data_IF_085852005847
#
_entry.id   IF_085852005847
#
_cell.length_a   1.000
_cell.length_b   1.000
_cell.length_c   1.000
_cell.angle_alpha   90.00
_cell.angle_beta   90.00
_cell.angle_gamma   90.00
#
_symmetry.space_group_name_H-M   'P 1'
#
loop_
_entity.id
_entity.type
_entity.pdbx_description
1 polymer ?
#
# COMPACT_ATOMS: atom_id res chain seq x y z
N UNK A 1 -24.21 11.09 -11.92
CA UNK A 1 -24.26 11.66 -10.76
C UNK A 1 -24.11 10.75 -9.75
N UNK A 2 -22.56 11.44 -8.99
CA UNK A 2 -21.58 10.33 -8.12
C UNK A 2 -22.90 10.14 -6.94
N UNK A 3 -22.96 9.35 -5.95
CA UNK A 3 -23.63 9.29 -4.98
C UNK A 3 -23.33 10.35 -3.94
N UNK A 4 -24.11 10.41 -3.14
CA UNK A 4 -24.14 11.65 -2.15
C UNK A 4 -22.81 11.26 -0.90
N UNK A 5 -21.67 11.81 -0.60
CA UNK A 5 -20.85 11.86 0.14
C UNK A 5 -21.25 11.86 1.64
N UNK A 6 -21.24 10.85 2.29
CA UNK A 6 -21.45 10.19 3.85
C UNK A 6 -20.07 10.01 4.50
N UNK A 7 -20.35 10.15 5.78
CA UNK A 7 -19.65 10.20 6.84
C UNK A 7 -19.60 8.60 7.58
N UNK A 8 -18.54 7.97 7.26
CA UNK A 8 -19.02 6.78 7.59
C UNK A 8 -17.74 6.29 8.83
N UNK A 9 -17.39 7.12 9.31
CA UNK A 9 -17.05 6.92 10.30
C UNK A 9 -17.09 8.26 11.57
N UNK A 10 -16.62 8.35 13.30
CA UNK A 10 -16.83 9.32 14.05
C UNK A 10 -15.71 10.12 13.54
N UNK A 11 -15.80 11.37 13.72
CA UNK A 11 -14.11 12.32 13.65
C UNK A 11 -13.38 12.49 14.50
N UNK A 12 -11.85 11.86 14.45
CA UNK A 12 -11.53 11.82 15.08
C UNK A 12 -11.00 10.37 16.01
N UNK A 13 -12.23 9.36 15.80
CA UNK A 13 -12.08 7.56 16.06
C UNK A 13 -10.76 7.34 16.06
N UNK A 14 -10.70 7.27 14.56
CA UNK A 14 -9.63 6.66 14.01
C UNK A 14 -9.19 6.88 12.70
N UNK A 15 -7.41 6.62 12.02
CA UNK A 15 -7.29 6.80 11.04
C UNK A 15 -7.74 6.70 9.96
N UNK A 16 -8.25 7.21 8.94
CA UNK A 16 -8.59 6.97 7.33
C UNK A 16 -8.02 7.59 6.65
N UNK A 17 -7.16 7.37 5.72
CA UNK A 17 -6.26 8.20 4.17
C UNK A 17 -7.97 8.45 3.57
N UNK A 18 -7.71 9.62 2.83
CA UNK A 18 -9.11 10.14 2.47
C UNK A 18 -8.64 11.45 1.61
N UNK A 19 -8.57 11.34 0.02
CA UNK A 19 -8.08 12.52 -0.68
C UNK A 19 -9.18 13.44 -1.00
N UNK A 20 -10.77 12.06 -0.78
CA UNK A 20 -11.84 13.54 -1.11
C UNK A 20 -11.65 14.03 0.08
N UNK A 21 -11.13 14.08 1.47
CA UNK A 21 -11.38 15.15 2.41
C UNK A 21 -10.16 15.89 1.86
N UNK A 22 -9.58 16.03 1.06
CA UNK A 22 -8.32 17.40 0.63
C UNK A 22 -9.40 17.62 -0.34
N UNK A 23 -10.16 16.93 -1.26
CA UNK A 23 -11.10 18.06 -1.93
C UNK A 23 -12.12 18.59 -1.38
N UNK A 24 -11.74 18.69 -0.13
CA UNK A 24 -13.13 19.70 0.50
C UNK A 24 -12.27 20.28 0.99
N UNK A 25 -10.81 20.28 1.42
CA UNK A 25 -10.27 21.67 2.10
C UNK A 25 -10.37 22.64 0.62
N UNK A 26 -9.17 21.84 -0.31
CA UNK A 26 -9.78 22.46 -1.55
C UNK A 26 -10.85 23.59 -1.92
N UNK A 27 -12.43 23.24 -2.03
CA UNK A 27 -13.15 23.91 -2.18
C UNK A 27 -13.28 25.04 -0.64
N UNK A 28 -12.98 24.51 0.59
CA UNK A 28 -13.10 25.21 1.58
C UNK A 28 -12.09 26.90 1.32
N UNK A 29 -10.87 26.44 0.95
CA UNK A 29 -9.86 27.11 0.65
C UNK A 29 -10.50 28.70 -0.83
N UNK A 30 -11.43 27.47 -1.86
CA UNK A 30 -11.66 28.69 -2.91
C UNK A 30 -12.95 29.22 -2.11
N UNK A 31 -13.92 29.01 -1.50
CA UNK A 31 -14.96 29.74 -0.75
C UNK A 31 -14.74 31.09 0.06
N UNK A 32 -13.55 30.55 0.70
CA UNK A 32 -13.16 31.58 1.92
C UNK A 32 -12.22 32.38 1.09
N UNK A 33 -11.67 32.38 0.43
CA UNK A 33 -11.23 33.51 -0.43
C UNK A 33 -11.49 33.95 -1.58
N UNK A 34 -12.35 33.50 -1.99
CA UNK A 34 -12.55 33.84 -3.62
C UNK A 34 -11.74 33.47 -4.87
N UNK A 35 -10.77 33.02 -4.92
CA UNK A 35 -9.56 32.40 -5.37
C UNK A 35 -9.46 31.34 -6.02
N UNK A 36 -8.99 30.84 -7.47
CA UNK A 36 -8.92 29.64 -7.66
C UNK A 36 -7.79 29.06 -7.27
N UNK A 37 -7.94 27.85 -6.63
CA UNK A 37 -7.04 27.27 -5.87
C UNK A 37 -5.45 26.90 -6.48
N UNK A 38 -5.32 26.98 -8.05
CA UNK A 38 -3.81 26.80 -8.28
C UNK A 38 -3.10 28.39 -7.94
N UNK A 39 -4.13 29.28 -8.12
CA UNK A 39 -4.09 31.17 -7.85
C UNK A 39 -3.15 30.97 -6.26
N UNK A 40 -4.00 30.16 -5.56
CA UNK A 40 -3.71 30.63 -4.05
C UNK A 40 -2.55 29.70 -3.67
N UNK A 41 -2.59 28.19 -4.39
CA UNK A 41 -1.29 27.66 -3.93
C UNK A 41 0.22 28.32 -4.50
N UNK A 42 0.01 28.65 -5.76
CA UNK A 42 1.37 29.38 -6.72
C UNK A 42 1.27 31.00 -5.34
N UNK A 43 0.39 31.62 -5.16
CA UNK A 43 1.05 32.54 -3.97
C UNK A 43 1.33 32.17 -2.37
N UNK A 44 0.54 31.18 -2.35
CA UNK A 44 0.68 30.57 -0.71
C UNK A 44 2.15 30.06 -0.61
N UNK A 45 2.81 29.26 -1.32
CA UNK A 45 3.55 28.20 -0.97
C UNK A 45 4.49 27.95 -2.55
N UNK A 46 3.91 28.21 -3.21
CA UNK A 46 5.04 27.72 -4.28
C UNK A 46 5.82 28.71 -4.79
N UNK A 47 5.60 30.46 -5.29
CA UNK A 47 6.41 31.46 -5.09
C UNK A 47 7.35 31.84 -3.45
N UNK A 48 6.51 31.58 -2.37
CA UNK A 48 7.74 32.30 -1.55
C UNK A 48 8.65 30.78 -1.07
N UNK A 49 8.46 29.81 -1.85
CA UNK A 49 9.75 28.58 -1.87
C UNK A 49 10.27 28.42 -2.53
N UNK A 50 9.89 30.11 -3.46
CA UNK A 50 10.79 29.75 -5.02
C UNK A 50 10.25 27.88 -5.42
N UNK A 51 9.90 27.59 -6.17
CA UNK A 51 8.93 26.13 -6.55
C UNK A 51 8.34 26.56 -7.85
N UNK A 52 10.04 27.14 -9.29
CA UNK A 52 9.73 27.71 -10.04
C UNK A 52 9.18 26.65 -11.09
N UNK A 53 9.10 25.51 -10.55
CA UNK A 53 9.04 24.09 -11.83
C UNK A 53 7.71 23.61 -11.31
N UNK A 54 6.65 23.97 -10.13
CA UNK A 54 5.80 23.41 -10.02
C UNK A 54 4.77 24.34 -10.31
N UNK A 55 3.02 23.47 -10.50
CA UNK A 55 2.45 23.97 -10.55
C UNK A 55 1.15 22.92 -9.94
N UNK A 56 0.05 23.76 -9.67
CA UNK A 56 -1.61 22.99 -9.64
C UNK A 56 -2.32 23.34 -11.11
N UNK A 57 -1.86 24.11 -11.91
CA UNK A 57 -2.57 24.41 -13.07
C UNK A 57 -2.94 23.01 -13.64
N UNK A 58 -4.32 22.77 -14.58
CA UNK A 58 -4.30 21.50 -15.01
C UNK A 58 -5.47 22.16 -16.58
N UNK A 59 -5.64 21.18 -17.61
CA UNK A 59 -4.37 20.57 -18.34
C UNK A 59 -2.77 21.67 -18.39
N UNK A 60 -1.71 21.06 -17.93
CA UNK A 60 -0.43 21.48 -18.20
C UNK A 60 -0.63 22.21 -20.10
N UNK A 61 -0.16 23.38 -19.90
CA UNK A 61 -0.14 23.64 -21.59
C UNK A 61 1.22 24.49 -21.70
N UNK A 62 1.98 24.91 -23.31
CA UNK A 62 3.23 25.36 -23.27
C UNK A 62 4.58 25.10 -22.88
N UNK A 63 5.05 25.25 -22.54
CA UNK A 63 6.70 25.05 -21.87
C UNK A 63 6.59 24.14 -20.78
N UNK A 64 5.51 23.83 -19.88
CA UNK A 64 5.22 23.15 -19.24
C UNK A 64 4.92 21.65 -19.24
N UNK A 65 4.51 21.82 -20.55
CA UNK A 65 3.70 20.43 -21.21
C UNK A 65 4.94 19.80 -21.90
N UNK A 66 5.91 20.37 -22.11
CA UNK A 66 7.14 19.72 -22.82
C UNK A 66 8.03 19.53 -21.94
N UNK A 67 7.91 19.74 -20.73
CA UNK A 67 8.94 19.36 -19.65
C UNK A 67 8.51 18.52 -18.63
N UNK A 68 7.40 18.11 -18.57
CA UNK A 68 6.01 16.86 -18.28
C UNK A 68 6.33 15.54 -18.55
N UNK A 69 7.25 14.53 -17.66
CA UNK A 69 7.06 13.58 -18.29
C UNK A 69 6.01 12.68 -18.58
N UNK A 70 6.06 11.50 -19.75
CA UNK A 70 5.23 10.56 -20.05
C UNK A 70 5.64 9.31 -18.72
N UNK A 71 3.83 9.08 -18.33
CA UNK A 71 3.53 7.78 -17.58
C UNK A 71 3.61 7.20 -18.08
N UNK A 72 4.36 5.74 -17.54
CA UNK A 72 4.19 4.03 -17.97
C UNK A 72 3.66 3.29 -16.78
N UNK A 73 3.11 2.28 -17.67
CA UNK A 73 2.09 1.11 -16.84
C UNK A 73 3.42 0.02 -16.37
N UNK A 74 2.99 -1.16 -15.85
CA UNK A 74 3.42 -2.20 -15.12
C UNK A 74 4.11 -2.87 -16.69
N UNK A 75 3.32 -2.79 -17.94
CA UNK A 75 3.35 -3.92 -18.80
C UNK A 75 4.77 -2.76 -19.94
N UNK A 76 4.82 -1.47 -19.45
CA UNK A 76 5.83 -1.13 -19.88
C UNK A 76 5.48 -0.32 -21.31
N UNK A 77 4.06 -0.06 -21.35
CA UNK A 77 3.28 0.84 -22.32
C UNK A 77 3.15 2.33 -21.46
N UNK A 78 2.57 3.14 -22.37
CA UNK A 78 2.69 4.71 -22.06
C UNK A 78 1.07 4.75 -21.42
N UNK A 79 0.80 5.40 -20.44
CA UNK A 79 -0.79 5.63 -20.18
C UNK A 79 -1.27 6.79 -21.34
N UNK A 80 -2.49 6.37 -21.27
CA UNK A 80 -3.35 7.22 -22.01
C UNK A 80 -3.00 8.27 -22.07
N UNK A 81 -2.90 9.15 -23.46
CA UNK A 81 -2.85 10.94 -23.66
C UNK A 81 -1.22 10.79 -22.67
N UNK A 82 -0.72 10.30 -22.55
CA UNK A 82 1.14 10.20 -21.73
C UNK A 82 0.81 10.59 -20.23
N UNK A 83 -0.79 11.20 -19.83
CA UNK A 83 -0.93 11.51 -18.52
C UNK A 83 -2.21 11.67 -18.84
N UNK A 84 -2.41 12.17 -17.25
CA UNK A 84 -3.93 12.04 -16.80
C UNK A 84 -4.01 13.47 -16.31
N UNK A 85 -5.44 14.03 -16.36
CA UNK A 85 -5.32 15.23 -15.72
C UNK A 85 -6.35 15.19 -14.53
N UNK A 86 -6.17 15.75 -13.08
CA UNK A 86 -6.70 15.29 -12.27
C UNK A 86 -7.28 16.38 -11.37
N UNK A 87 -8.48 16.66 -11.60
CA UNK A 87 -9.10 17.72 -10.70
C UNK A 87 -9.33 17.97 -9.41
N UNK A 88 -9.58 16.80 -8.93
CA UNK A 88 -9.46 16.25 -7.15
C UNK A 88 -7.69 17.30 -6.68
N UNK A 89 -7.59 18.61 -7.14
CA UNK A 89 -5.99 19.13 -7.12
C UNK A 89 -5.22 19.02 -5.61
N UNK A 90 -5.69 19.38 -4.75
CA UNK A 90 -4.98 19.30 -3.38
C UNK A 90 -4.56 17.82 -3.27
N UNK A 91 -5.24 16.61 -3.71
CA UNK A 91 -5.02 15.94 -3.26
C UNK A 91 -4.28 14.75 -4.30
N UNK A 92 -4.32 14.98 -6.00
CA UNK A 92 -3.09 14.93 -6.60
C UNK A 92 -2.93 15.47 -7.81
N UNK A 93 -2.74 16.65 -7.76
CA UNK A 93 -2.89 17.52 -8.64
C UNK A 93 -1.36 18.68 -8.94
N UNK A 94 -0.61 18.43 -8.31
CA UNK A 94 0.85 19.29 -8.04
C UNK A 94 1.33 18.20 -9.03
N UNK A 95 1.60 18.86 -10.32
CA UNK A 95 3.12 18.89 -10.84
C UNK A 95 4.18 19.85 -10.89
N UNK A 96 5.70 18.74 -10.37
CA UNK A 96 6.49 19.40 -9.80
C UNK A 96 7.70 18.62 -10.04
N UNK A 97 9.29 18.96 -9.65
CA UNK A 97 10.33 18.22 -9.95
C UNK A 97 10.56 18.20 -8.36
N UNK A 98 11.94 16.81 -8.00
CA UNK A 98 12.62 16.56 -6.92
C UNK A 98 12.85 17.74 -6.19
N UNK A 99 13.70 18.63 -7.26
CA UNK A 99 14.51 20.14 -6.52
C UNK A 99 13.34 20.43 -5.42
N UNK A 100 11.88 21.20 -6.68
CA UNK A 100 11.17 21.78 -5.97
C UNK A 100 10.70 21.32 -4.69
N UNK A 101 10.15 19.89 -4.59
CA UNK A 101 9.69 19.32 -3.65
C UNK A 101 10.48 19.19 -2.54
N UNK A 102 12.48 19.08 -2.83
CA UNK A 102 12.67 19.13 -1.60
C UNK A 102 12.74 20.65 -0.83
N UNK A 103 12.50 21.39 -1.42
CA UNK A 103 12.50 23.02 -1.03
C UNK A 103 11.48 23.45 -0.10
N UNK A 104 10.69 22.31 -0.58
CA UNK A 104 8.63 22.72 0.67
C UNK A 104 9.54 21.69 1.89
N UNK A 105 10.00 20.42 1.81
CA UNK A 105 10.85 19.88 2.97
C UNK A 105 11.89 20.28 3.70
N UNK A 106 13.18 21.00 2.68
CA UNK A 106 14.03 21.66 3.58
C UNK A 106 13.09 23.03 4.79
N UNK A 107 11.88 23.79 3.88
CA UNK A 107 11.09 24.89 4.53
C UNK A 107 10.87 24.22 5.43
N UNK A 108 10.06 22.70 5.46
CA UNK A 108 9.53 22.78 6.68
C UNK A 108 10.91 22.41 8.16
N UNK A 109 11.81 22.19 7.98
CA UNK A 109 12.71 22.01 8.76
C UNK A 109 13.67 23.05 9.48
N UNK A 110 13.69 23.92 8.42
CA UNK A 110 13.76 25.56 8.54
C UNK A 110 13.03 26.36 9.64
N UNK A 111 12.15 26.01 9.21
CA UNK A 111 10.81 26.83 9.70
C UNK A 111 10.63 25.81 11.42
N UNK A 112 10.90 24.87 11.66
CA UNK A 112 10.58 23.97 13.04
C UNK A 112 11.82 24.10 13.91
N UNK A 113 12.99 24.45 12.96
CA UNK A 113 14.69 24.84 13.45
C UNK A 113 14.29 26.38 13.77
N UNK A 114 13.31 27.10 13.26
CA UNK A 114 12.92 28.46 14.18
C UNK A 114 13.83 29.68 13.02
N UNK A 115 14.78 28.98 11.86
CA UNK A 115 15.14 29.85 10.62
C UNK A 115 14.40 30.08 9.79
N UNK A 116 13.10 29.94 9.44
CA UNK A 116 12.51 30.61 8.36
C UNK A 116 10.90 30.46 9.04
N UNK A 117 10.00 31.67 8.64
CA UNK A 117 8.56 31.53 8.47
C UNK A 117 8.24 32.11 7.26
N UNK A 118 8.71 31.63 5.94
CA UNK A 118 8.13 31.83 4.89
C UNK A 118 6.96 31.35 4.36
N UNK A 119 6.67 30.24 4.60
CA UNK A 119 4.96 29.57 4.36
C UNK A 119 3.82 29.53 5.74
N UNK A 120 4.32 28.93 6.82
CA UNK A 120 3.95 28.78 7.86
C UNK A 120 5.05 29.39 9.25
N UNK A 121 4.04 29.61 10.51
CA UNK A 121 4.80 30.30 11.51
C UNK A 121 5.12 28.49 11.87
N UNK A 122 6.55 28.71 12.61
CA UNK A 122 6.83 27.72 14.09
C UNK A 122 6.19 26.94 14.38
N UNK A 123 4.90 27.55 15.20
CA UNK A 123 4.44 26.96 15.77
C UNK A 123 2.99 25.67 15.16
N UNK A 124 2.45 25.91 14.14
CA UNK A 124 2.08 25.34 12.87
C UNK A 124 2.99 24.47 12.58
N UNK A 125 4.04 24.33 12.00
CA UNK A 125 4.85 23.32 11.49
C UNK A 125 5.08 22.29 12.51
N UNK A 126 5.04 22.95 14.13
CA UNK A 126 5.60 21.68 15.35
C UNK A 126 4.25 21.08 15.32
N UNK A 127 2.85 21.87 15.20
CA UNK A 127 1.81 21.16 15.15
C UNK A 127 1.86 19.92 13.84
N UNK A 128 1.99 20.69 12.95
CA UNK A 128 1.90 19.78 11.48
C UNK A 128 3.01 18.54 11.58
N UNK A 129 3.79 18.49 12.72
CA UNK A 129 4.65 17.04 12.79
C UNK A 129 4.85 16.66 13.90
N UNK A 130 3.09 16.82 14.43
CA UNK A 130 2.96 16.17 16.16
C UNK A 130 2.26 15.27 15.46
N UNK A 131 2.05 13.71 16.20
CA UNK A 131 0.64 12.78 16.11
C UNK A 131 -0.29 13.13 16.47
N UNK A 132 -1.63 12.89 15.68
CA UNK A 132 -2.68 13.20 15.96
C UNK A 132 -3.86 11.60 15.53
N UNK A 133 -4.47 11.34 16.30
CA UNK A 133 -5.07 9.90 16.53
C UNK A 133 -4.55 8.93 16.50
N UNK A 134 -3.07 9.28 15.53
CA UNK A 134 -2.66 8.01 15.36
C UNK A 134 -1.11 8.17 15.69
N UNK A 135 0.01 7.37 16.01
CA UNK A 135 0.96 7.87 16.03
C UNK A 135 2.29 8.34 15.30
N UNK A 136 1.49 7.20 14.10
CA UNK A 136 2.41 7.78 12.34
C UNK A 136 1.79 8.91 11.58
N UNK A 137 0.55 9.65 11.73
CA UNK A 137 0.33 10.36 11.06
C UNK A 137 0.06 12.33 11.72
N UNK A 138 0.78 12.94 10.95
CA UNK A 138 0.58 14.52 11.65
C UNK A 138 -0.47 15.03 10.58
N UNK A 139 -0.44 16.82 10.45
CA UNK A 139 -1.17 17.30 9.53
C UNK A 139 -0.57 17.31 7.97
N UNK A 140 -1.53 16.17 6.93
CA UNK A 140 -1.02 15.49 5.92
C UNK A 140 0.52 15.39 5.71
N UNK A 141 1.30 14.83 6.47
CA UNK A 141 2.47 14.39 6.44
C UNK A 141 2.55 12.85 7.37
N UNK A 142 3.02 11.93 7.18
CA UNK A 142 3.06 10.68 7.56
C UNK A 142 4.72 10.91 8.29
N UNK A 143 4.32 10.41 10.13
CA UNK A 143 5.81 10.15 10.92
C UNK A 143 6.04 9.22 10.90
N UNK A 144 7.14 8.81 11.04
CA UNK A 144 8.24 7.73 11.05
C UNK A 144 9.40 7.30 12.36
N UNK A 145 8.84 6.91 13.38
CA UNK A 145 9.68 7.01 13.89
C UNK A 145 10.59 5.72 14.77
N UNK A 146 11.46 5.95 14.17
CA UNK A 146 12.97 5.45 14.30
C UNK A 146 13.86 5.75 15.53
N UNK A 147 13.68 4.70 16.61
CA UNK A 147 14.33 5.00 17.73
C UNK A 147 13.90 6.14 18.52
N UNK A 148 15.25 6.98 18.46
CA UNK A 148 15.22 8.28 19.05
C UNK A 148 14.95 9.14 18.03
N UNK A 149 15.18 8.76 16.74
CA UNK A 149 14.78 10.05 15.29
C UNK A 149 13.49 9.47 14.93
N UNK A 150 13.04 10.57 14.51
CA UNK A 150 11.22 11.10 13.74
C UNK A 150 11.54 11.56 12.38
N UNK A 151 11.56 10.84 11.19
CA UNK A 151 11.33 11.01 9.92
C UNK A 151 9.97 11.75 9.83
N UNK A 152 9.66 12.84 9.01
CA UNK A 152 8.61 12.77 8.09
C UNK A 152 8.57 12.38 7.06
N UNK A 153 7.43 11.90 5.91
CA UNK A 153 7.52 11.27 4.96
C UNK A 153 6.05 11.18 4.33
N UNK A 154 6.02 11.37 3.09
CA UNK A 154 4.64 11.53 2.28
C UNK A 154 5.09 10.75 0.81
N UNK A 155 4.16 9.42 0.33
CA UNK A 155 4.05 9.26 -0.82
C UNK A 155 3.23 9.53 -2.08
N UNK A 156 3.58 9.56 -2.97
CA UNK A 156 2.76 10.29 -3.97
C UNK A 156 2.18 9.01 -5.48
N UNK A 157 1.18 8.60 -5.76
CA UNK A 157 0.83 7.51 -6.76
C UNK A 157 -0.55 7.88 -8.23
N UNK A 158 0.24 8.74 -8.67
CA UNK A 158 -0.98 8.71 -10.00
C UNK A 158 -1.11 7.62 -10.68
N UNK A 159 -1.58 7.09 -12.02
CA UNK A 159 -1.40 6.22 -12.88
C UNK A 159 -0.03 6.25 -13.71
N UNK A 160 0.81 5.68 -13.67
CA UNK A 160 2.00 5.72 -14.21
C UNK A 160 3.16 6.78 -13.49
N UNK A 161 2.60 7.25 -12.39
CA UNK A 161 3.80 7.72 -11.71
C UNK A 161 3.95 7.77 -10.20
N UNK A 162 4.96 7.55 -9.45
CA UNK A 162 4.85 7.31 -8.01
C UNK A 162 5.91 8.40 -7.28
N UNK A 163 6.35 8.68 -6.70
CA UNK A 163 7.10 9.49 -5.84
C UNK A 163 7.04 9.25 -4.04
N UNK A 164 8.27 9.31 -3.58
CA UNK A 164 8.51 9.47 -1.89
C UNK A 164 9.07 10.37 -1.51
N UNK A 165 8.86 11.41 -0.67
CA UNK A 165 9.55 12.45 -0.04
C UNK A 165 9.48 11.60 1.41
N UNK A 166 10.84 11.78 1.99
CA UNK A 166 11.77 11.39 3.79
C UNK A 166 12.47 12.03 3.76
N UNK A 167 12.27 12.74 5.47
CA UNK A 167 13.21 13.96 5.31
C UNK A 167 13.21 13.84 7.27
N UNK A 168 14.48 13.97 7.78
CA UNK A 168 14.76 13.70 9.24
C UNK A 168 13.97 15.25 9.89
N UNK A 169 13.48 14.90 10.88
CA UNK A 169 12.70 16.01 11.31
C UNK A 169 13.84 17.41 12.08
N UNK A 170 14.90 16.49 12.32
CA UNK A 170 15.66 17.83 13.12
C UNK A 170 16.85 17.91 12.22
N UNK A 171 17.42 17.01 11.93
CA UNK A 171 18.82 17.39 11.37
C UNK A 171 19.60 17.23 10.03
N UNK A 172 18.60 18.20 9.20
CA UNK A 172 18.80 18.92 8.06
C UNK A 172 18.89 17.84 6.74
N UNK A 173 18.76 16.32 6.80
CA UNK A 173 18.47 15.68 5.50
C UNK A 173 17.74 15.16 5.01
N UNK A 174 17.33 14.97 3.99
CA UNK A 174 16.06 14.28 3.39
C UNK A 174 16.38 13.74 2.18
N UNK A 175 15.61 12.95 1.38
CA UNK A 175 15.33 12.79 -0.22
C UNK A 175 14.56 12.82 -0.88
N UNK A 176 14.04 13.13 -1.82
CA UNK A 176 13.14 13.28 -3.07
C UNK A 176 12.84 12.41 -4.12
N UNK A 177 12.30 10.96 -4.16
CA UNK A 177 12.41 10.30 -5.46
C UNK A 177 11.26 10.50 -6.37
N UNK A 178 11.38 10.52 -7.64
CA UNK A 178 10.12 10.53 -8.37
C UNK A 178 10.69 9.72 -9.48
N UNK A 179 9.09 8.75 -9.74
CA UNK A 179 9.32 7.94 -11.18
C UNK A 179 8.42 7.96 -11.88
N UNK A 180 8.51 7.88 -13.18
CA UNK A 180 7.29 7.38 -14.07
C UNK A 180 6.92 6.39 -14.11
N UNK A 181 6.90 5.71 -13.16
CA UNK A 181 6.77 4.66 -13.54
C UNK A 181 5.96 4.01 -11.66
N UNK A 182 4.95 3.61 -11.56
CA UNK A 182 4.36 2.80 -10.53
C UNK A 182 5.59 1.78 -9.55
N UNK A 183 6.82 2.20 -9.26
CA UNK A 183 7.55 0.86 -8.62
C UNK A 183 7.94 1.45 -7.29
N UNK A 184 7.05 1.36 -6.27
CA UNK A 184 7.11 1.77 -4.73
C UNK A 184 8.77 1.46 -4.19
N UNK A 185 8.84 -0.11 -5.01
CA UNK A 185 9.89 -0.92 -4.11
C UNK A 185 11.63 -0.37 -4.92
N UNK A 186 11.88 -0.05 -5.51
CA UNK A 186 12.63 0.68 -6.06
C UNK A 186 12.88 1.89 -5.60
N UNK A 187 11.85 3.03 -5.38
CA UNK A 187 12.02 3.58 -4.53
C UNK A 187 12.45 3.92 -3.37
N UNK A 188 11.87 3.21 -2.32
CA UNK A 188 12.66 2.50 -1.04
C UNK A 188 14.35 1.95 -1.04
N UNK A 189 14.55 1.04 -2.29
CA UNK A 189 15.54 0.81 -2.25
C UNK A 189 16.65 1.82 -2.34
N UNK A 190 16.41 2.38 -3.30
CA UNK A 190 17.37 4.22 -3.50
C UNK A 190 16.98 4.88 -2.43
N UNK A 191 16.14 5.29 -1.81
CA UNK A 191 15.96 5.88 -0.40
C UNK A 191 16.97 4.99 0.65
N UNK A 192 16.72 4.04 0.53
CA UNK A 192 17.59 3.14 1.85
C UNK A 192 19.25 3.44 1.42
N UNK A 193 19.60 3.28 0.04
CA UNK A 193 21.35 3.57 -0.43
C UNK A 193 21.51 4.99 -0.47
N UNK A 194 20.70 5.65 -0.38
CA UNK A 194 20.79 6.80 0.35
C UNK A 194 20.87 7.11 1.72
N UNK A 195 20.00 6.64 2.31
CA UNK A 195 20.51 6.75 3.99
C UNK A 195 21.51 6.01 4.50
N UNK A 196 21.84 4.90 3.66
CA UNK A 196 23.60 4.19 4.25
C UNK A 196 24.47 5.14 3.53
N UNK A 197 24.12 5.42 2.38
CA UNK A 197 25.84 6.24 1.93
C UNK A 197 25.99 7.62 2.93
N UNK A 198 24.85 8.28 3.77
CA UNK A 198 24.81 9.84 3.81
C UNK A 198 25.11 9.36 5.62
N UNK A 199 24.79 7.95 6.28
CA UNK A 199 25.37 7.80 7.55
C UNK A 199 23.64 8.22 8.29
N UNK A 200 22.61 7.76 7.58
CA UNK A 200 21.18 8.62 8.49
C UNK A 200 20.98 7.80 9.40
N UNK A 201 20.94 8.83 9.99
CA UNK A 201 20.74 8.70 12.13
C UNK A 201 19.06 6.81 11.86
N UNK A 202 20.01 5.64 12.62
CA UNK A 202 17.98 5.00 12.73
C UNK A 202 17.87 4.86 11.53
N UNK A 203 18.22 4.88 10.45
CA UNK A 203 17.33 4.95 9.18
C UNK A 203 17.45 3.37 8.58
N UNK A 204 18.47 2.97 8.23
CA UNK A 204 18.59 1.49 8.15
C UNK A 204 19.35 0.96 8.65
N UNK A 205 18.44 0.19 9.33
CA UNK A 205 18.88 -0.83 10.52
C UNK A 205 20.25 -1.80 10.08
N UNK A 206 21.22 -1.90 10.39
CA UNK A 206 22.34 -2.84 10.10
C UNK A 206 22.46 -4.14 11.46
N UNK A 207 21.96 -5.06 10.99
CA UNK A 207 22.42 -6.33 11.51
C UNK A 207 23.55 -7.40 11.88
N UNK A 208 24.02 -7.88 12.73
CA UNK A 208 25.37 -8.61 12.50
C UNK A 208 24.73 -9.95 12.75
N UNK A 209 24.92 -11.17 11.66
CA UNK A 209 24.81 -12.39 12.54
C UNK A 209 25.25 -13.27 13.35
N UNK A 210 23.98 -14.08 14.35
CA UNK A 210 24.51 -13.92 15.66
C UNK A 210 25.47 -15.53 15.36
N UNK A 211 26.57 -15.48 15.96
CA UNK A 211 27.17 -16.67 16.55
C UNK A 211 26.89 -17.97 17.36
N UNK A 212 26.98 -19.26 16.77
CA UNK A 212 26.09 -20.39 17.54
C UNK A 212 25.19 -20.64 17.08
N UNK A 213 24.25 -21.89 17.78
CA UNK A 213 23.50 -22.80 17.54
C UNK A 213 21.91 -22.21 17.94
N UNK A 214 20.82 -21.97 17.40
CA UNK A 214 19.81 -21.87 18.60
C UNK A 214 19.00 -22.96 18.96
N UNK A 215 19.24 -22.91 20.38
CA UNK A 215 18.48 -23.32 20.97
C UNK A 215 17.39 -24.52 20.94
N UNK A 216 16.73 -24.03 20.09
CA UNK A 216 15.17 -24.18 19.77
C UNK A 216 15.10 -24.92 18.37
N UNK A 217 14.09 -25.72 18.18
CA UNK A 217 13.48 -26.64 17.05
C UNK A 217 12.59 -25.30 16.37
N UNK A 218 12.83 -24.74 15.38
CA UNK A 218 12.10 -23.79 14.63
C UNK A 218 11.11 -24.65 13.12
N UNK A 219 11.93 -25.87 13.08
CA UNK A 219 11.13 -26.70 11.60
C UNK A 219 10.01 -26.92 11.88
N UNK A 220 9.02 -26.74 10.86
CA UNK A 220 7.54 -26.79 10.98
C UNK A 220 6.94 -25.64 9.83
N UNK A 221 5.50 -26.08 9.99
CA UNK A 221 4.64 -25.04 9.03
C UNK A 221 4.32 -23.58 10.20
N UNK A 222 3.89 -22.72 10.29
CA UNK A 222 3.34 -21.69 10.38
C UNK A 222 2.28 -20.93 9.83
N UNK A 223 1.11 -20.49 9.85
CA UNK A 223 0.67 -18.88 9.21
C UNK A 223 1.72 -17.80 9.51
N UNK A 224 1.49 -17.21 8.40
CA UNK A 224 2.36 -16.10 8.39
C UNK A 224 1.28 -14.79 8.13
N UNK A 225 0.20 -15.38 7.48
CA UNK A 225 -0.65 -14.08 7.37
C UNK A 225 -2.35 -14.71 7.13
N UNK A 226 -3.37 -13.91 6.84
CA UNK A 226 -4.72 -14.94 6.02
C UNK A 226 -4.41 -15.60 5.67
N UNK A 227 -4.02 -15.79 4.65
CA UNK A 227 -3.67 -16.44 3.37
C UNK A 227 -2.33 -17.33 3.58
N UNK A 228 -1.38 -16.92 4.39
CA UNK A 228 -0.54 -17.08 3.61
C UNK A 228 0.45 -17.74 5.20
N UNK A 229 1.06 -19.07 4.39
CA UNK A 229 2.01 -20.27 5.11
C UNK A 229 3.17 -19.84 4.79
N UNK A 230 4.40 -19.94 6.06
CA UNK A 230 5.68 -20.30 5.66
C UNK A 230 5.69 -21.83 6.17
N UNK A 231 7.02 -22.79 5.61
CA UNK A 231 7.59 -23.55 5.92
C UNK A 231 8.93 -23.76 6.43
N UNK A 232 9.36 -23.04 7.56
CA UNK A 232 10.39 -23.48 7.97
C UNK A 232 11.43 -24.46 7.97
N UNK A 233 12.52 -24.77 7.71
CA UNK A 233 13.50 -25.71 7.36
C UNK A 233 14.59 -25.64 7.44
N UNK A 234 15.72 -26.32 7.79
CA UNK A 234 17.05 -26.46 7.78
C UNK A 234 17.71 -26.81 7.12
N UNK A 235 19.15 -25.95 6.65
CA UNK A 235 19.60 -26.55 5.08
C UNK A 235 21.26 -26.38 5.34
N UNK A 236 21.92 -27.52 6.23
CA UNK A 236 23.21 -27.35 7.05
C UNK A 236 23.60 -26.43 8.30
N UNK A 237 23.42 -25.55 7.92
CA UNK A 237 24.09 -24.67 9.34
C UNK A 237 22.71 -23.59 9.39
N UNK A 238 22.36 -23.50 8.23
CA UNK A 238 21.54 -22.04 7.72
C UNK A 238 19.64 -22.14 8.35
N UNK A 239 19.02 -21.81 8.86
CA UNK A 239 17.77 -21.43 8.46
C UNK A 239 17.05 -20.99 7.33
N UNK A 240 16.06 -21.60 6.54
CA UNK A 240 15.22 -21.17 5.70
C UNK A 240 13.78 -21.11 5.88
N UNK A 241 13.03 -20.42 5.04
CA UNK A 241 11.95 -20.06 4.82
C UNK A 241 11.78 -20.58 3.40
N UNK A 242 10.34 -21.43 2.80
CA UNK A 242 9.25 -21.05 1.95
C UNK A 242 7.85 -21.28 1.79
N UNK A 243 7.72 -19.70 1.04
CA UNK A 243 6.18 -19.66 1.33
C UNK A 243 5.07 -21.03 0.18
N UNK A 244 4.04 -20.20 -0.03
CA UNK A 244 2.60 -21.56 -0.12
C UNK A 244 3.74 -21.61 -1.77
N UNK A 245 4.26 -20.70 -2.61
CA UNK A 245 4.33 -20.97 -4.13
C UNK A 245 5.93 -21.76 -4.27
N UNK A 246 6.61 -22.24 -2.48
CA UNK A 246 7.89 -22.46 -2.62
C UNK A 246 9.39 -21.98 -3.02
N UNK A 247 9.03 -20.49 -2.94
CA UNK A 247 10.12 -19.53 -2.76
C UNK A 247 10.82 -19.38 -1.60
N UNK A 248 12.25 -19.81 -1.52
CA UNK A 248 12.90 -19.98 -0.63
C UNK A 248 13.23 -18.60 -0.24
N UNK A 249 13.49 -18.77 1.30
CA UNK A 249 14.41 -17.60 1.72
C UNK A 249 15.45 -17.23 3.03
N UNK A 250 16.10 -16.71 2.86
CA UNK A 250 17.30 -17.52 4.40
C UNK A 250 16.74 -16.85 5.62
N UNK A 251 16.61 -17.20 6.65
CA UNK A 251 15.98 -16.51 7.62
C UNK A 251 17.60 -16.36 8.72
N UNK A 252 18.10 -15.02 8.70
CA UNK A 252 19.60 -14.77 9.29
C UNK A 252 19.33 -14.86 10.49
N UNK A 253 19.93 -15.39 11.23
CA UNK A 253 20.01 -15.02 12.97
C UNK A 253 20.21 -13.92 13.50
N UNK A 254 19.39 -12.67 14.20
CA UNK A 254 20.77 -11.91 14.80
C UNK A 254 20.39 -11.83 16.27
N UNK A 255 19.52 -12.43 16.89
CA UNK A 255 19.53 -13.00 18.54
C UNK A 255 18.86 -14.06 18.93
N UNK A 256 18.85 -14.62 19.78
CA UNK A 256 17.75 -15.70 20.04
C UNK A 256 16.62 -15.95 19.52
N UNK A 257 16.29 -16.91 19.01
CA UNK A 257 15.11 -17.15 18.48
C UNK A 257 14.72 -16.03 17.90
N UNK A 258 15.46 -15.03 17.34
CA UNK A 258 14.93 -13.72 16.33
C UNK A 258 15.81 -13.96 15.16
N UNK A 259 15.24 -13.32 13.74
CA UNK A 259 15.71 -13.51 12.66
C UNK A 259 15.58 -12.23 12.08
N UNK A 260 16.12 -12.27 10.67
CA UNK A 260 15.56 -11.17 9.75
C UNK A 260 15.52 -11.38 8.58
N UNK A 261 14.87 -10.76 7.16
CA UNK A 261 15.58 -11.54 6.10
C UNK A 261 16.06 -10.68 5.43
N UNK A 262 16.68 -10.70 3.73
CA UNK A 262 17.30 -9.69 2.86
C UNK A 262 16.39 -8.72 2.51
N UNK A 263 15.24 -9.19 2.15
CA UNK A 263 13.59 -8.46 1.52
C UNK A 263 13.04 -7.70 2.19
N UNK A 264 13.14 -7.81 3.58
CA UNK A 264 12.29 -6.81 4.36
C UNK A 264 13.23 -6.91 5.86
N UNK A 265 12.68 -5.17 6.55
CA UNK A 265 13.44 -5.01 7.62
C UNK A 265 12.73 -5.55 9.09
N UNK A 266 11.46 -6.05 9.16
CA UNK A 266 11.06 -6.83 10.07
C UNK A 266 11.40 -7.83 10.38
N UNK A 267 11.49 -8.05 12.17
CA UNK A 267 11.93 -8.93 12.71
C UNK A 267 10.89 -10.19 12.82
N UNK A 268 11.52 -11.35 12.59
CA UNK A 268 10.71 -12.48 12.48
C UNK A 268 11.49 -12.99 14.00
N UNK A 269 9.93 -13.51 14.59
CA UNK A 269 10.88 -13.87 16.17
C UNK A 269 9.74 -15.23 16.21
N UNK A 270 10.58 -16.59 16.92
CA UNK A 270 9.80 -17.62 17.30
C UNK A 270 9.88 -17.74 19.01
N UNK A 271 8.48 -17.83 19.52
CA UNK A 271 8.43 -18.03 20.48
C UNK A 271 7.24 -19.39 21.45
N UNK A 272 7.20 -20.27 22.17
CA UNK A 272 6.16 -20.83 23.13
C UNK A 272 5.19 -19.78 23.36
N UNK A 273 3.76 -20.15 23.03
CA UNK A 273 2.79 -19.49 23.53
C UNK A 273 2.66 -20.14 25.00
N UNK A 274 2.60 -19.56 26.47
CA UNK A 274 2.41 -20.50 27.24
C UNK A 274 1.16 -20.74 27.61
N UNK A 275 0.15 -20.17 27.19
CA UNK A 275 -1.30 -20.51 26.82
C UNK A 275 -1.70 -21.11 26.34
N UNK A 276 -1.43 -21.27 25.08
CA UNK A 276 -1.72 -22.80 23.92
C UNK A 276 -1.22 -23.58 23.85
N UNK A 277 -0.05 -23.13 24.75
CA UNK A 277 1.33 -24.45 24.51
C UNK A 277 2.29 -24.86 22.85
N UNK A 278 1.47 -23.79 21.71
CA UNK A 278 1.67 -23.79 20.66
C UNK A 278 3.28 -23.05 20.55
N UNK A 279 3.78 -23.38 19.06
CA UNK A 279 4.70 -22.01 19.07
C UNK A 279 4.23 -21.11 18.28
N UNK A 280 4.79 -20.12 18.40
CA UNK A 280 4.33 -18.86 17.50
C UNK A 280 5.46 -18.18 16.21
N UNK A 281 5.12 -17.71 15.11
CA UNK A 281 6.30 -16.94 14.61
C UNK A 281 5.54 -15.64 14.79
N UNK A 282 6.13 -14.27 15.13
CA UNK A 282 5.58 -13.05 15.67
C UNK A 282 6.66 -12.17 14.98
N UNK A 283 5.89 -11.15 14.44
CA UNK A 283 6.78 -10.42 13.72
C UNK A 283 6.34 -9.28 14.26
N UNK A 284 7.99 -8.15 14.34
CA UNK A 284 7.81 -7.50 15.08
C UNK A 284 8.58 -5.86 14.29
N UNK A 285 7.96 -5.19 14.76
CA UNK A 285 8.25 -3.68 14.47
C UNK A 285 10.25 -3.67 14.77
N UNK A 286 11.02 -3.18 13.79
CA UNK A 286 12.35 -3.52 13.72
C UNK A 286 12.70 -2.22 14.84
N UNK A 287 11.96 -1.08 14.91
CA UNK A 287 12.74 0.37 15.38
C UNK A 287 11.81 0.43 16.95
N UNK A 288 10.65 -0.34 17.47
CA UNK A 288 10.20 -0.25 18.63
C UNK A 288 10.34 -1.68 19.52
N UNK A 289 10.52 -2.64 18.61
CA UNK A 289 9.89 -3.96 19.42
C UNK A 289 8.42 -4.85 19.90
N UNK A 290 7.77 -3.57 19.29
CA UNK A 290 6.10 -4.21 19.21
C UNK A 290 5.61 -4.85 18.63
N UNK A 291 5.16 -6.37 19.23
CA UNK A 291 4.38 -6.85 18.20
C UNK A 291 3.05 -6.15 17.13
N UNK A 292 3.75 -6.69 15.88
CA UNK A 292 3.10 -6.65 14.60
C UNK A 292 1.35 -7.52 14.71
N UNK A 293 2.21 -8.76 14.64
CA UNK A 293 1.62 -9.88 14.64
C UNK A 293 2.18 -11.05 15.06
N UNK A 294 1.18 -11.98 15.41
CA UNK A 294 1.96 -12.90 15.88
C UNK A 294 0.95 -14.41 15.50
N UNK A 295 1.33 -15.76 15.16
CA UNK A 295 0.64 -16.87 14.24
C UNK A 295 1.11 -17.93 14.45
N UNK A 296 0.18 -19.01 15.07
CA UNK A 296 0.40 -20.24 15.60
C UNK A 296 1.13 -21.01 14.51
N UNK A 297 1.91 -21.93 14.60
CA UNK A 297 2.35 -23.25 14.53
C UNK A 297 1.36 -24.25 13.77
N UNK A 298 1.42 -24.33 12.72
CA UNK A 298 0.43 -25.55 12.16
C UNK A 298 0.99 -26.97 12.54
N UNK A 299 -0.48 -27.56 12.35
CA UNK A 299 -0.13 -29.19 12.35
C UNK A 299 0.75 -29.66 10.90
N UNK A 300 1.44 -30.94 11.35
CA UNK A 300 2.00 -31.15 10.12
C UNK A 300 0.45 -31.71 8.95
N UNK A 301 0.66 -31.75 7.73
CA UNK A 301 -0.39 -32.02 6.98
C UNK A 301 -1.10 -30.98 6.70
N UNK A 302 -1.70 -29.85 7.98
CA UNK A 302 -2.48 -29.40 8.07
C UNK A 302 -2.41 -28.27 6.75
N UNK A 303 -3.37 -28.08 5.97
CA UNK A 303 -3.54 -26.94 4.83
C UNK A 303 -4.33 -25.75 5.11
N UNK A 304 -3.83 -24.68 4.67
CA UNK A 304 -5.08 -23.83 4.53
C UNK A 304 -5.94 -23.71 3.81
N UNK A 305 -7.05 -23.10 3.44
CA UNK A 305 -7.95 -23.03 1.81
C UNK A 305 -7.10 -22.79 0.58
N UNK A 306 -6.11 -21.49 0.62
CA UNK A 306 -5.76 -21.03 -0.24
C UNK A 306 -4.29 -21.78 -1.02
N UNK A 307 -3.60 -22.87 0.24
CA UNK A 307 -2.89 -23.46 -0.72
C UNK A 307 -3.45 -24.62 -1.76
N UNK A 308 -4.89 -25.20 -1.03
CA UNK A 308 -5.37 -25.99 -1.94
C UNK A 308 -5.61 -25.62 -3.65
N UNK A 309 -5.52 -24.10 -3.15
CA UNK A 309 -5.88 -23.61 -4.71
C UNK A 309 -4.58 -23.20 -5.56
N UNK A 310 -3.34 -23.24 -4.46
CA UNK A 310 -2.30 -22.85 -4.90
C UNK A 310 -1.68 -24.33 -5.98
N UNK A 311 -2.29 -25.51 -4.92
CA UNK A 311 -1.92 -26.69 -5.77
C UNK A 311 -2.54 -27.17 -6.82
N UNK A 312 -3.61 -26.39 -7.16
CA UNK A 312 -5.05 -26.60 -8.33
C UNK A 312 -6.13 -27.41 -7.57
N UNK A 313 -6.10 -27.81 -6.34
CA UNK A 313 -7.34 -28.10 -5.90
C UNK A 313 -8.27 -27.28 -5.84
N UNK A 314 -9.57 -26.96 -7.20
CA UNK A 314 -10.21 -25.36 -6.49
C UNK A 314 -11.13 -26.01 -5.70
N UNK A 315 -12.07 -27.45 -5.59
CA UNK A 315 -12.98 -28.00 -5.18
C UNK A 315 -12.55 -28.22 -3.63
N UNK A 316 -11.54 -28.64 -3.76
CA UNK A 316 -10.97 -28.61 -1.75
C UNK A 316 -10.60 -27.24 -1.27
N UNK A 317 -10.40 -26.08 -2.14
CA UNK A 317 -9.93 -25.09 -1.52
C UNK A 317 -11.37 -24.36 -1.26
N UNK A 318 -12.39 -24.10 -2.54
CA UNK A 318 -13.85 -24.12 -1.67
C UNK A 318 -14.74 -24.32 -0.59
N UNK A 319 -14.68 -25.89 -0.58
CA UNK A 319 -14.69 -26.78 0.30
C UNK A 319 -14.30 -26.41 1.90
N UNK A 320 -12.79 -25.96 1.95
CA UNK A 320 -12.51 -25.72 2.77
C UNK A 320 -12.31 -24.16 3.18
N UNK A 321 -12.49 -23.02 2.66
CA UNK A 321 -13.33 -21.98 2.87
C UNK A 321 -14.60 -22.15 3.27
N UNK A 322 -15.62 -22.97 2.25
CA UNK A 322 -17.00 -22.87 3.44
C UNK A 322 -17.08 -23.60 4.94
N UNK A 323 -15.99 -24.44 4.81
CA UNK A 323 -15.78 -24.98 6.00
C UNK A 323 -15.35 -24.03 7.40
N UNK A 324 -14.42 -22.66 6.74
CA UNK A 324 -13.75 -21.96 7.88
C UNK A 324 -14.98 -21.15 8.15
N UNK A 325 -15.85 -20.61 6.49
CA UNK A 325 -16.79 -19.55 7.53
C UNK A 325 -17.40 -20.09 8.33
N UNK A 326 -17.69 -21.54 8.63
CA UNK A 326 -19.20 -22.19 9.47
C UNK A 326 -18.16 -22.58 10.79
N UNK A 327 -16.61 -22.86 10.92
CA UNK A 327 -16.40 -22.93 11.89
C UNK A 327 -15.60 -21.71 12.96
N UNK A 328 -15.15 -21.00 11.92
CA UNK A 328 -14.28 -19.53 12.40
C UNK A 328 -14.75 -18.20 11.34
N UNK A 329 -16.11 -18.12 11.27
CA UNK A 329 -16.36 -16.75 10.59
C UNK A 329 -15.62 -15.23 10.81
N UNK A 330 -15.38 -15.22 11.97
CA UNK A 330 -14.17 -14.34 12.24
C UNK A 330 -13.18 -14.24 11.68
N UNK A 331 -12.51 -15.44 11.15
CA UNK A 331 -11.28 -15.75 10.58
C UNK A 331 -10.91 -14.49 9.12
N UNK A 332 -10.00 -13.80 9.24
CA UNK A 332 -9.86 -12.67 8.01
C UNK A 332 -9.63 -13.30 6.96
N UNK A 333 -9.37 -14.77 6.54
CA UNK A 333 -9.37 -15.40 5.24
C UNK A 333 -10.38 -15.61 4.80
N UNK A 334 -11.41 -15.66 5.41
CA UNK A 334 -12.57 -15.24 4.37
C UNK A 334 -13.54 -14.59 4.80
N UNK A 335 -13.14 -12.97 5.15
CA UNK A 335 -13.38 -11.49 4.97
C UNK A 335 -13.88 -11.49 3.41
N UNK A 336 -14.69 -10.81 2.96
CA UNK A 336 -15.23 -10.68 1.61
C UNK A 336 -14.17 -9.33 0.75
N UNK A 337 -13.77 -8.37 1.67
CA UNK A 337 -12.99 -7.53 1.27
C UNK A 337 -11.18 -8.28 0.97
N UNK A 338 -10.83 -9.02 1.95
CA UNK A 338 -9.79 -9.09 1.94
C UNK A 338 -9.73 -10.67 1.16
N UNK A 339 -10.47 -11.17 0.38
CA UNK A 339 -10.66 -12.34 -0.27
C UNK A 339 -10.42 -11.44 -1.80
N UNK A 340 -11.28 -10.41 -1.82
CA UNK A 340 -11.48 -9.50 -3.48
C UNK A 340 -9.71 -8.79 -3.36
N UNK A 341 -9.31 -8.12 -2.08
CA UNK A 341 -7.80 -7.97 -2.41
C UNK A 341 -6.87 -8.99 -3.04
N UNK A 342 -7.00 -9.99 -2.39
CA UNK A 342 -5.99 -11.09 -2.91
C UNK A 342 -6.48 -11.61 -4.27
N UNK A 343 -7.38 -11.70 -5.05
CA UNK A 343 -7.95 -11.46 -6.19
C UNK A 343 -7.50 -10.26 -7.10
N UNK A 344 -7.34 -9.23 -7.20
CA UNK A 344 -6.66 -8.10 -6.84
C UNK A 344 -5.21 -7.81 -6.90
N UNK A 345 -4.90 -8.71 -6.36
CA UNK A 345 -3.08 -8.69 -5.94
C UNK A 345 -2.28 -9.81 -7.03
N UNK A 346 -3.22 -10.82 -7.22
CA UNK A 346 -3.19 -11.59 -8.29
C UNK A 346 -3.43 -11.51 -9.48
N UNK A 347 -4.30 -10.32 -9.91
CA UNK A 347 -4.81 -10.10 -11.15
C UNK A 347 -3.46 -8.84 -11.58
N UNK A 348 -2.95 -8.18 -10.71
CA UNK A 348 -1.82 -7.32 -10.75
C UNK A 348 -0.48 -8.04 -10.87
N UNK A 349 -0.30 -9.85 -10.45
CA UNK A 349 1.02 -9.93 -10.86
C UNK A 349 1.02 -11.00 -12.38
N UNK A 350 -0.49 -10.90 -13.08
CA UNK A 350 -0.51 -11.64 -14.20
C UNK A 350 -1.05 -12.77 -13.55
N UNK A 351 -1.64 -13.34 -12.56
CA UNK A 351 -1.81 -14.76 -12.02
C UNK A 351 -3.47 -14.44 -12.31
N UNK A 352 -4.21 -14.14 -13.70
CA UNK A 352 -5.11 -13.82 -14.04
C UNK A 352 -6.40 -15.13 -13.60
N UNK A 353 -5.99 -16.59 -14.31
CA UNK A 353 -6.48 -17.69 -13.65
C UNK A 353 -7.01 -17.82 -12.39
N UNK A 354 -5.90 -18.07 -11.40
CA UNK A 354 -5.80 -17.80 -10.18
C UNK A 354 -6.83 -16.74 -9.66
N UNK A 355 -6.39 -15.46 -9.82
CA UNK A 355 -7.24 -14.67 -9.71
C UNK A 355 -8.84 -14.51 -9.68
N UNK A 356 -9.02 -15.27 -11.26
CA UNK A 356 -10.72 -15.47 -11.23
C UNK A 356 -10.90 -16.68 -10.15
N UNK A 357 -10.54 -17.72 -9.89
CA UNK A 357 -10.51 -18.35 -8.67
C UNK A 357 -11.30 -18.03 -7.17
N UNK A 358 -10.12 -17.12 -7.10
CA UNK A 358 -10.21 -16.42 -5.41
C UNK A 358 -11.55 -15.80 -5.66
N UNK A 359 -12.50 -14.90 -6.76
CA UNK A 359 -13.15 -13.94 -7.11
C UNK A 359 -14.58 -15.30 -7.13
N UNK A 360 -13.80 -16.47 -7.75
CA UNK A 360 -15.55 -17.42 -7.72
C UNK A 360 -15.41 -17.91 -6.51
N UNK A 361 -14.69 -18.03 -5.69
CA UNK A 361 -14.70 -18.69 -4.23
C UNK A 361 -15.29 -17.61 -3.44
N UNK A 362 -15.11 -16.13 -3.59
CA UNK A 362 -15.95 -14.95 -3.09
C UNK A 362 -17.16 -15.05 -3.00
N UNK A 363 -17.87 -15.09 -4.40
CA UNK A 363 -19.01 -14.94 -4.91
C UNK A 363 -19.62 -16.58 -4.09
N UNK A 364 -19.23 -17.75 -4.19
CA UNK A 364 -20.00 -18.57 -2.97
C UNK A 364 -20.21 -18.77 -1.79
N UNK A 365 -19.34 -17.67 -1.26
CA UNK A 365 -19.13 -16.50 0.14
C UNK A 365 -19.84 -15.93 0.36
N UNK A 366 -20.09 -15.08 -0.49
CA UNK A 366 -21.37 -13.56 -0.74
C UNK A 366 -22.22 -13.68 -1.68
N UNK A 367 -23.06 -14.26 -2.31
CA UNK A 367 -23.72 -14.64 -3.45
C UNK A 367 -24.85 -13.18 -3.72
N UNK A 368 -24.71 -12.69 -2.35
CA UNK A 368 -25.57 -11.13 -2.53
C UNK A 368 -24.77 -10.00 -2.62
N UNK A 369 -23.26 -9.82 -2.46
CA UNK A 369 -22.61 -8.93 -2.95
C UNK A 369 -22.44 -8.83 -4.47
N UNK A 370 -23.30 -7.33 -4.68
CA UNK A 370 -22.69 -7.03 -6.21
C UNK A 370 -21.43 -6.82 -6.44
N UNK A 371 -20.50 -6.85 -5.62
CA UNK A 371 -19.22 -6.31 -5.36
C UNK A 371 -18.09 -7.71 -5.84
N UNK A 372 -18.56 -8.69 -5.62
CA UNK A 372 -17.91 -10.20 -5.51
C UNK A 372 -18.24 -10.77 -7.43
N UNK A 373 -19.32 -10.08 -7.75
CA UNK A 373 -19.60 -10.39 -9.41
C UNK A 373 -19.16 -9.20 -10.30
N UNK A 374 -18.68 -8.09 -10.26
CA UNK A 374 -18.04 -7.51 -10.74
C UNK A 374 -16.35 -7.47 -10.86
N UNK A 375 -15.73 -8.13 -9.83
CA UNK A 375 -14.21 -8.36 -9.74
C UNK A 375 -14.59 -9.83 -10.00
N UNK A 376 -15.60 -10.64 -10.61
CA UNK A 376 -15.02 -11.81 -11.02
C UNK A 376 -15.33 -11.38 -12.41
N UNK A 377 -16.11 -10.75 -13.37
CA UNK A 377 -16.48 -10.38 -14.35
C UNK A 377 -15.32 -9.43 -14.60
N UNK A 378 -14.13 -8.96 -14.19
CA UNK A 378 -13.25 -8.38 -14.31
C UNK A 378 -12.23 -9.04 -14.92
N UNK A 379 -12.21 -10.51 -14.17
CA UNK A 379 -10.80 -11.22 -14.12
C UNK A 379 -11.35 -12.25 -15.46
N UNK A 380 -12.57 -12.93 -15.76
CA UNK A 380 -13.11 -13.01 -17.02
C UNK A 380 -12.58 -12.40 -18.02
N UNK A 381 -13.13 -10.96 -18.32
CA UNK A 381 -12.74 -10.06 -19.50
C UNK A 381 -11.01 -10.33 -19.30
N UNK A 382 -10.31 -10.19 -18.71
CA UNK A 382 -8.64 -10.08 -18.49
C UNK A 382 -8.66 -11.68 -19.16
N UNK A 383 -9.32 -12.57 -19.02
CA UNK A 383 -9.30 -13.81 -19.72
C UNK A 383 -9.55 -14.30 -21.27
N UNK A 384 -10.69 -12.98 -21.97
CA UNK A 384 -10.89 -12.97 -22.62
C UNK A 384 -12.54 -13.69 -22.84
N UNK A 385 -12.98 -14.40 -21.67
CA UNK A 385 -14.02 -14.96 -21.14
C UNK A 385 -15.38 -14.04 -21.35
N UNK A 386 -15.48 -13.47 -22.47
CA UNK A 386 -16.56 -12.66 -22.83
C UNK A 386 -18.00 -12.25 -22.29
N UNK A 387 -18.56 -13.37 -22.40
CA UNK A 387 -19.92 -13.83 -22.26
C UNK A 387 -20.07 -14.23 -20.72
N UNK A 388 -19.15 -14.40 -20.26
CA UNK A 388 -18.64 -15.12 -18.12
C UNK A 388 -18.69 -13.74 -17.69
N UNK A 389 -17.86 -12.76 -18.68
CA UNK A 389 -18.04 -11.21 -17.82
C UNK A 389 -19.33 -10.49 -17.98
N UNK A 390 -20.00 -10.37 -19.18
CA UNK A 390 -21.21 -9.80 -19.44
C UNK A 390 -22.60 -10.13 -18.42
N UNK A 391 -22.15 -11.67 -18.24
CA UNK A 391 -23.29 -12.36 -17.68
C UNK A 391 -23.00 -11.71 -15.83
N UNK A 392 -22.19 -11.65 -15.35
CA UNK A 392 -21.58 -11.31 -13.97
C UNK A 392 -21.55 -10.29 -13.70
N UNK A 393 -21.44 -9.32 -14.90
CA UNK A 393 -21.77 -7.94 -14.69
C UNK A 393 -23.26 -7.52 -14.57
N UNK A 394 -23.81 -8.31 -15.76
CA UNK A 394 -25.26 -7.90 -15.26
C UNK A 394 -25.71 -8.44 -14.13
N UNK A 395 -25.28 -9.38 -13.38
CA UNK A 395 -25.66 -9.85 -12.02
C UNK A 395 -25.02 -9.00 -11.11
N UNK A 396 -24.22 -8.29 -11.39
CA UNK A 396 -23.81 -7.21 -10.44
C UNK A 396 -24.46 -6.33 -10.48
N UNK A 397 -25.28 -5.42 -11.90
CA UNK A 397 -26.48 -4.47 -11.85
C UNK A 397 -27.69 -5.02 -11.23
N UNK A 398 -27.82 -6.27 -11.64
CA UNK A 398 -29.57 -6.64 -10.60
C UNK A 398 -29.27 -6.40 -9.47
N UNK A 399 -27.76 -6.85 -8.37
CA UNK A 399 -27.60 -6.64 -7.01
C UNK A 399 -27.55 -4.92 -6.72
N UNK A 400 -27.02 -4.76 -7.54
CA UNK A 400 -26.72 -2.84 -7.68
C UNK A 400 -26.79 -1.93 -8.28
N UNK A 401 -28.24 -1.78 -9.03
CA UNK A 401 -28.84 -0.71 -10.33
C UNK A 401 -27.71 0.31 -10.35
N UNK A 402 -27.38 0.79 -9.21
CA UNK A 402 -25.88 2.13 -9.05
C UNK A 402 -24.37 1.67 -9.82
N UNK A 403 -24.18 0.38 -9.41
CA UNK A 403 -22.85 -0.11 -9.89
C UNK A 403 -22.51 1.08 -11.79
N UNK A 404 -22.21 2.01 -11.86
CA UNK A 404 -21.68 2.35 -13.09
C UNK A 404 -20.97 1.54 -14.26
N UNK A 405 -20.08 1.03 -13.17
CA UNK A 405 -18.98 0.41 -13.48
C UNK A 405 -18.72 -0.98 -14.32
N UNK A 406 -19.99 -1.46 -13.60
CA UNK A 406 -20.90 -2.60 -14.50
C UNK A 406 -21.47 -2.47 -15.53
N UNK A 407 -21.89 -1.30 -15.31
CA UNK A 407 -23.04 -0.54 -17.11
C UNK A 407 -22.01 -0.33 -18.02
N UNK A 408 -21.10 0.27 -17.40
CA UNK A 408 -19.66 0.69 -18.71
C UNK A 408 -18.97 -0.26 -19.32
N UNK A 409 -18.64 -0.89 -18.82
CA UNK A 409 -17.72 -2.65 -19.14
C UNK A 409 -18.53 -3.76 -19.89
N UNK A 410 -20.16 -3.82 -19.48
CA UNK A 410 -20.72 -4.29 -20.67
C UNK A 410 -20.94 -3.39 -22.10
N UNK A 411 -20.82 -2.49 -22.30
CA UNK A 411 -21.00 -1.70 -23.60
C UNK A 411 -19.39 -1.72 -23.93
N UNK A 412 -18.44 -1.56 -23.23
CA UNK A 412 -17.23 -1.94 -24.11
C UNK A 412 -16.70 -2.99 -24.51
N UNK A 413 -17.17 -3.79 -24.01
CA UNK A 413 -17.02 -5.94 -24.05
C UNK A 413 -18.36 -5.76 -25.19
N UNK A 414 -19.52 -5.23 -25.37
CA UNK A 414 -19.91 -5.51 -26.91
C UNK A 414 -19.40 -4.86 -27.70
N UNK A 415 -18.80 -3.49 -27.68
CA UNK A 415 -18.12 -3.29 -28.71
C UNK A 415 -17.33 -3.98 -28.90
N UNK A 416 -16.21 -4.30 -28.24
CA UNK A 416 -15.17 -5.46 -28.35
C UNK A 416 -15.84 -6.34 -29.42
N UNK A 417 -16.59 -6.86 -29.17
CA UNK A 417 -17.03 -8.28 -30.35
C UNK A 417 -17.81 -7.85 -31.59
N UNK A 418 -18.30 -6.65 -31.65
CA UNK A 418 -18.78 -5.84 -33.15
C UNK A 418 -17.39 -5.50 -34.08
N UNK A 419 -16.24 -5.43 -33.75
CA UNK A 419 -14.85 -5.31 -33.78
C UNK A 419 -13.83 -6.30 -34.31
#
# INVERSE_FOLDING_TARGET
NTPAIRVDKLPGESFRYSGGGFCILQQLMIDVTGKPFPVLMDELVLQPLGMQNSSYTQPLTGAALKLAATGYLPDGSMTDGKRHTYPELAAAGLWTTATDLARFAINIQQTYAGRSDAVLPKEMVAEMLTPYVTDFIGLGIFLDKRKDDTYFNHGGWNEGFSSMLVTHKEKGYGVVVMTNANQPQFIDELIRSVALTYGWDNYVPVYRRATGKDTITLEGRYRSGNEEVITVYRDGYEIWTKDIEGNPEELVRIADSTFVTRKQDQHIQFRLDKSSGKRQLILLNPYTGATSAAYPSMKAGEKVPYEKLVEGDFRGALDAYRSLVKAHPEDPAVDEGRLNQLGYRLLGSGETRRAQQVFEINMYLYPRSSNVYDSYAEACMKLGELDLAIANYQKSLALDPKNDNAAKMINEIQQQKQN
#
